data_IF_017206426167
#
_entry.id   IF_017206426167
#
_cell.length_a   1.000
_cell.length_b   1.000
_cell.length_c   1.000
_cell.angle_alpha   90.00
_cell.angle_beta   90.00
_cell.angle_gamma   90.00
#
_symmetry.space_group_name_H-M   'P 1'
#
loop_
_entity.id
_entity.type
_entity.pdbx_description
1 polymer ?
#
# COMPACT_ATOMS: atom_id res chain seq x y z
N UNK A 1 -12.95 1.96 6.32
CA UNK A 1 -11.99 0.18 6.14
C UNK A 1 -10.61 0.21 6.86
N UNK A 2 -10.10 -0.33 7.95
CA UNK A 2 -9.15 0.01 8.80
C UNK A 2 -7.74 -1.26 8.54
N UNK A 3 -8.29 -1.85 7.02
CA UNK A 3 -7.16 -2.48 6.62
C UNK A 3 -5.53 -1.98 5.78
N UNK A 4 -4.67 -2.45 6.23
CA UNK A 4 -3.30 -2.38 5.46
C UNK A 4 -2.86 -3.71 4.73
N UNK A 5 -2.16 -3.80 3.56
CA UNK A 5 -1.30 -4.90 2.89
C UNK A 5 -0.27 -4.67 2.81
N UNK A 6 0.35 -5.78 3.09
CA UNK A 6 2.17 -5.82 2.94
C UNK A 6 2.46 -7.11 1.77
N UNK A 7 3.07 -6.27 0.55
CA UNK A 7 2.55 -6.92 -1.04
C UNK A 7 3.51 -7.95 -1.19
N UNK A 8 4.04 -8.66 -1.59
CA UNK A 8 5.12 -10.23 -1.65
C UNK A 8 6.45 -9.57 -1.50
N UNK A 9 6.38 -8.18 -2.72
CA UNK A 9 7.88 -7.43 -2.68
C UNK A 9 8.18 -5.99 -1.55
N UNK A 10 7.47 -6.11 -1.03
CA UNK A 10 7.53 -5.72 1.31
C UNK A 10 7.01 -4.19 0.75
N UNK A 11 6.12 -4.31 -0.54
CA UNK A 11 5.70 -2.74 -0.18
C UNK A 11 3.94 -2.36 0.34
N UNK A 12 3.96 -1.54 1.30
CA UNK A 12 3.22 -1.18 1.79
C UNK A 12 1.67 -0.76 1.31
N UNK A 13 0.54 -1.02 1.15
CA UNK A 13 -0.81 -0.69 -0.21
C UNK A 13 -1.58 -0.71 0.62
N UNK A 14 -2.04 0.60 1.30
CA UNK A 14 -3.25 0.79 2.21
C UNK A 14 -4.18 1.35 1.68
N UNK A 15 -4.75 0.99 0.28
CA UNK A 15 -5.75 0.51 -0.27
C UNK A 15 -5.62 -0.53 -1.26
N UNK A 16 -6.59 -1.87 -1.63
CA UNK A 16 -7.34 -2.53 -2.55
C UNK A 16 -6.45 -2.00 -3.83
N UNK A 17 -7.29 -0.82 -4.31
CA UNK A 17 -7.47 0.41 -5.36
C UNK A 17 -6.52 1.61 -4.99
N UNK A 18 -5.37 1.12 -4.47
CA UNK A 18 -3.99 2.44 -4.33
C UNK A 18 -3.18 1.57 -4.79
N UNK A 19 -2.08 2.46 -5.67
CA UNK A 19 -0.64 2.11 -5.86
C UNK A 19 -0.40 1.83 -4.75
N UNK A 20 0.91 0.60 -4.11
CA UNK A 20 1.74 0.23 -3.10
C UNK A 20 2.72 1.48 -3.06
N UNK A 21 2.62 2.27 -2.02
CA UNK A 21 3.76 3.10 -1.55
C UNK A 21 4.57 3.10 -0.07
N UNK A 22 5.88 3.46 0.08
CA UNK A 22 6.62 2.54 1.14
C UNK A 22 7.07 1.14 0.80
N UNK A 23 8.34 0.66 0.85
CA UNK A 23 9.40 -0.18 0.94
C UNK A 23 9.83 -0.63 2.18
N UNK A 24 9.22 -1.35 3.00
CA UNK A 24 9.18 -1.87 4.13
C UNK A 24 10.44 -2.48 4.40
N UNK A 25 10.11 -3.84 3.28
CA UNK A 25 11.64 -4.62 3.50
C UNK A 25 12.75 -4.10 2.71
N UNK A 26 13.28 -2.96 1.97
CA UNK A 26 14.37 -2.66 1.43
C UNK A 26 14.18 -1.48 2.53
N UNK A 27 14.01 -0.79 3.17
CA UNK A 27 14.31 0.00 4.49
C UNK A 27 14.70 -0.91 5.98
N UNK A 28 13.89 -2.26 6.12
CA UNK A 28 14.65 -2.65 7.20
C UNK A 28 16.40 -3.70 6.39
N UNK A 29 16.13 -3.95 5.34
CA UNK A 29 17.12 -4.01 4.69
C UNK A 29 18.64 -3.65 5.21
N UNK A 30 18.14 -1.98 4.66
CA UNK A 30 19.38 -0.56 4.87
C UNK A 30 19.57 -0.36 6.37
N UNK A 31 19.12 -1.26 7.34
CA UNK A 31 18.95 -1.01 8.74
C UNK A 31 17.94 -0.18 9.11
N UNK A 32 17.08 0.26 8.63
CA UNK A 32 15.97 1.41 8.97
C UNK A 32 15.58 0.92 10.51
N UNK A 33 15.30 2.12 11.67
CA UNK A 33 14.87 2.03 12.88
C UNK A 33 13.20 1.76 12.77
N UNK A 34 12.73 1.66 14.41
CA UNK A 34 11.24 1.57 14.24
C UNK A 34 10.44 2.65 13.98
N UNK A 35 10.96 4.29 14.26
CA UNK A 35 10.85 5.28 13.73
C UNK A 35 10.33 5.42 12.29
N UNK A 36 11.67 5.19 11.78
CA UNK A 36 11.63 5.05 9.85
C UNK A 36 10.94 4.30 9.22
N UNK A 37 10.36 3.37 9.79
CA UNK A 37 10.01 2.70 9.71
C UNK A 37 8.27 2.98 9.69
N UNK A 38 7.78 3.26 10.77
CA UNK A 38 6.93 3.82 11.40
C UNK A 38 6.47 4.93 10.50
N UNK A 39 7.47 6.01 9.90
CA UNK A 39 7.34 6.98 9.07
C UNK A 39 6.60 6.61 7.59
N UNK A 40 7.55 5.58 7.10
CA UNK A 40 6.91 5.17 5.93
C UNK A 40 5.22 4.08 5.52
N UNK A 41 5.41 3.62 6.75
CA UNK A 41 3.37 3.33 6.95
C UNK A 41 2.76 4.66 7.02
N UNK A 42 3.14 5.70 8.11
CA UNK A 42 2.25 6.57 8.23
C UNK A 42 1.99 7.50 7.03
N UNK A 43 3.19 7.28 6.14
CA UNK A 43 3.52 8.13 4.81
C UNK A 43 2.38 7.17 3.22
N UNK A 44 2.39 6.14 3.99
CA UNK A 44 1.38 4.87 2.71
C UNK A 44 0.00 5.51 3.37
N UNK A 45 -0.58 5.47 5.21
CA UNK A 45 -1.55 5.77 5.49
C UNK A 45 -2.24 7.10 4.99
N UNK A 46 -1.06 8.39 4.72
CA UNK A 46 -1.78 9.59 4.64
C UNK A 46 -2.59 10.06 2.94
N UNK A 47 -2.25 8.87 2.32
CA UNK A 47 -2.89 8.93 0.78
C UNK A 47 -4.21 8.12 0.59
N UNK A 48 -4.54 7.49 1.92
CA UNK A 48 -5.90 6.43 1.66
C UNK A 48 -6.81 7.04 1.74
N UNK A 49 -7.70 6.95 0.79
CA UNK A 49 -9.04 7.16 0.76
C UNK A 49 -9.94 6.68 2.13
N UNK A 50 -11.09 7.65 2.52
CA UNK A 50 -11.89 7.29 3.70
C UNK A 50 -12.55 5.94 3.11
N UNK A 51 -13.40 5.93 1.80
CA UNK A 51 -13.82 4.98 1.41
C UNK A 51 -13.13 4.63 -0.17
N UNK A 52 -13.19 3.66 -0.89
CA UNK A 52 -12.87 3.52 -2.58
C UNK A 52 -14.15 4.02 -2.85
N UNK A 53 -14.25 4.41 -4.43
CA UNK A 53 -14.97 4.69 -4.95
C UNK A 53 -15.97 3.53 -5.77
N UNK A 54 -16.99 3.99 -5.98
CA UNK A 54 -18.01 2.89 -7.05
C UNK A 54 -17.20 2.15 -7.80
N UNK A 55 -17.90 1.18 -7.86
CA UNK A 55 -16.96 -0.36 -8.63
C UNK A 55 -16.64 0.13 -10.31
N UNK A 56 -17.84 0.98 -10.81
CA UNK A 56 -17.60 1.53 -12.28
C UNK A 56 -16.37 2.32 -12.17
N UNK A 57 -16.10 3.39 -11.57
CA UNK A 57 -14.95 4.61 -11.52
C UNK A 57 -13.96 3.61 -11.21
N UNK A 58 -13.79 2.44 -10.86
CA UNK A 58 -12.73 1.94 -10.22
C UNK A 58 -12.00 0.78 -11.90
N UNK A 59 -12.91 0.27 -12.29
CA UNK A 59 -12.89 -0.09 -13.63
C UNK A 59 -11.99 0.77 -14.73
N UNK A 60 -12.16 2.12 -14.65
CA UNK A 60 -11.31 2.61 -15.45
C UNK A 60 -9.78 2.90 -15.37
N UNK A 61 -9.06 2.64 -14.02
CA UNK A 61 -7.91 2.36 -13.27
C UNK A 61 -7.39 1.34 -13.96
N UNK A 62 -6.05 1.62 -14.33
CA UNK A 62 -5.11 -0.04 -14.80
C UNK A 62 -4.19 -0.44 -13.81
N UNK A 63 -3.91 0.49 -12.83
CA UNK A 63 -3.28 0.59 -11.44
C UNK A 63 -3.41 -1.02 -10.52
N UNK A 64 -4.75 -1.61 -10.72
CA UNK A 64 -5.64 -2.04 -9.75
C UNK A 64 -5.62 -3.56 -9.69
N UNK A 65 -4.79 -4.55 -10.43
CA UNK A 65 -5.03 -5.89 -10.83
C UNK A 65 -4.31 -6.36 -9.79
N UNK A 66 -6.06 -6.95 -8.89
CA UNK A 66 -5.43 -7.88 -7.73
C UNK A 66 -4.30 -8.90 -7.74
N UNK A 67 -4.43 -9.68 -9.01
CA UNK A 67 -3.62 -10.81 -9.67
C UNK A 67 -1.63 -10.17 -9.19
N UNK A 68 -1.41 -8.89 -8.97
CA UNK A 68 -0.16 -8.50 -8.36
C UNK A 68 0.00 -8.49 -6.95
N UNK A 69 -0.87 -8.67 -6.39
CA UNK A 69 -0.75 -8.62 -5.04
C UNK A 69 -0.45 -10.27 -4.21
N UNK A 70 -0.49 -11.27 -5.11
CA UNK A 70 -0.42 -12.48 -4.97
C UNK A 70 -0.91 -13.27 -4.54
N UNK A 71 -1.57 -14.93 -4.88
CA UNK A 71 -2.73 -15.52 -4.59
C UNK A 71 -2.44 -15.87 -3.63
#
# INVERSE_FOLDING_TARGET
>A
CNRIRLTADGQVKSCLFLKADGNLRDAMRNGAGDEELAAVVRHSLAGKWAAHPPMEDLLTRNDLSMVEIGG
#
